data_IF_332434356600
#
_entry.id   IF_332434356600
#
_cell.length_a   1.000
_cell.length_b   1.000
_cell.length_c   1.000
_cell.angle_alpha   90.00
_cell.angle_beta   90.00
_cell.angle_gamma   90.00
#
_symmetry.space_group_name_H-M   'P 1'
#
loop_
_entity.id
_entity.type
_entity.pdbx_description
1 polymer ?
#
# COMPACT_ATOMS: atom_id res chain seq x y z
N UNK A 1 -17.25 50.97 9.72
CA UNK A 1 -16.79 49.59 10.20
C UNK A 1 -16.12 48.56 9.93
N UNK A 2 -15.09 47.96 8.58
CA UNK A 2 -14.96 47.24 8.26
C UNK A 2 -13.93 46.34 8.98
N UNK A 3 -13.61 44.93 8.69
CA UNK A 3 -12.65 43.81 8.69
C UNK A 3 -13.09 42.91 7.87
N UNK A 4 -12.19 42.76 6.82
CA UNK A 4 -11.20 42.95 6.19
C UNK A 4 -11.26 41.10 5.75
N UNK A 5 -11.90 40.58 5.20
CA UNK A 5 -11.30 39.05 4.65
C UNK A 5 -9.85 39.16 4.55
N UNK A 6 -9.06 38.29 4.21
CA UNK A 6 -7.40 37.99 4.03
C UNK A 6 -7.87 37.33 2.43
N UNK A 7 -7.68 37.91 1.95
CA UNK A 7 -7.43 37.39 0.15
C UNK A 7 -5.91 36.42 0.65
N UNK A 8 -6.03 35.50 0.01
CA UNK A 8 -4.73 34.02 -0.24
C UNK A 8 -4.50 35.04 -1.87
N UNK A 9 -3.41 35.39 -1.81
CA UNK A 9 -2.86 35.50 -3.50
C UNK A 9 -2.32 34.19 -4.21
N UNK A 10 -3.47 34.63 -5.42
CA UNK A 10 -3.14 33.58 -6.57
C UNK A 10 -1.89 34.30 -7.28
N UNK A 11 -0.92 33.70 -7.29
CA UNK A 11 0.62 34.51 -7.69
C UNK A 11 0.96 33.43 -8.63
N UNK A 12 1.17 32.74 -10.01
CA UNK A 12 2.07 32.71 -11.08
C UNK A 12 3.10 31.29 -10.85
N UNK A 13 2.65 30.26 -11.32
CA UNK A 13 3.73 29.66 -11.85
C UNK A 13 4.52 29.89 -13.06
N UNK A 14 5.66 30.54 -13.24
CA UNK A 14 6.21 30.50 -14.40
C UNK A 14 7.78 30.00 -13.88
N UNK A 15 7.75 29.50 -14.87
CA UNK A 15 9.98 28.94 -15.43
C UNK A 15 10.62 28.82 -14.89
N UNK A 16 10.34 27.87 -13.42
CA UNK A 16 11.20 27.16 -12.45
C UNK A 16 12.29 26.36 -13.08
N UNK A 17 13.52 26.30 -13.34
CA UNK A 17 14.31 25.10 -13.56
C UNK A 17 13.89 24.16 -12.73
N UNK A 18 14.09 23.08 -13.69
CA UNK A 18 14.37 21.36 -13.28
C UNK A 18 15.46 21.39 -12.19
N UNK A 19 16.15 21.04 -11.19
CA UNK A 19 17.30 20.82 -10.62
C UNK A 19 18.04 20.03 -11.11
N UNK A 20 19.19 19.66 -11.42
CA UNK A 20 19.84 18.65 -11.65
C UNK A 20 19.99 17.54 -10.68
N UNK A 21 19.30 16.50 -11.33
CA UNK A 21 19.33 15.03 -10.34
C UNK A 21 21.03 14.85 -8.94
N UNK A 22 20.18 14.96 -7.95
CA UNK A 22 21.02 14.96 -6.50
C UNK A 22 21.80 13.52 -6.75
N UNK A 23 22.96 13.24 -7.36
CA UNK A 23 24.03 11.65 -7.07
C UNK A 23 23.47 11.16 -5.69
N UNK A 24 22.34 10.24 -5.59
CA UNK A 24 21.96 9.40 -4.36
C UNK A 24 23.51 8.38 -4.29
N UNK A 25 23.98 8.12 -4.79
CA UNK A 25 24.95 7.53 -5.03
C UNK A 25 26.24 7.05 -3.65
N UNK A 26 26.62 8.50 -2.43
CA UNK A 26 27.32 8.73 -1.54
C UNK A 26 26.53 8.52 -0.36
N UNK A 27 25.11 8.22 0.26
CA UNK A 27 25.07 8.04 1.52
C UNK A 27 25.79 6.84 2.10
N UNK A 28 26.79 7.24 3.37
CA UNK A 28 27.33 5.89 3.87
C UNK A 28 25.94 5.11 4.46
N UNK A 29 26.70 4.14 4.12
CA UNK A 29 25.44 3.11 4.12
C UNK A 29 25.43 3.00 5.80
N UNK A 30 23.98 2.95 6.20
CA UNK A 30 24.02 2.55 7.97
C UNK A 30 24.93 1.33 8.26
N UNK A 31 25.62 1.27 9.56
CA UNK A 31 26.16 -0.30 9.26
C UNK A 31 24.88 -1.04 9.63
N UNK A 32 24.97 -2.55 9.31
CA UNK A 32 24.05 -3.55 9.22
C UNK A 32 23.47 -3.80 10.56
N UNK A 33 21.78 -3.47 10.46
CA UNK A 33 21.23 -4.09 12.01
C UNK A 33 21.85 -5.45 12.65
N UNK A 34 21.87 -5.55 13.90
CA UNK A 34 22.00 -6.67 14.47
C UNK A 34 21.03 -7.03 15.49
N UNK A 35 20.23 -8.72 14.97
CA UNK A 35 19.23 -8.68 15.72
C UNK A 35 19.68 -9.50 17.29
N UNK A 36 18.88 -8.86 18.34
CA UNK A 36 18.65 -9.73 19.66
C UNK A 36 18.83 -11.26 19.50
N UNK A 37 19.17 -11.97 19.88
CA UNK A 37 19.26 -13.60 20.07
C UNK A 37 17.94 -14.61 19.86
N UNK A 38 16.95 -13.61 20.21
CA UNK A 38 15.46 -14.03 19.94
C UNK A 38 14.70 -13.09 19.45
N UNK A 39 14.98 -12.31 18.50
CA UNK A 39 13.75 -11.48 17.65
C UNK A 39 13.08 -12.38 16.74
N UNK A 40 14.25 -13.46 15.73
CA UNK A 40 13.25 -14.30 14.98
C UNK A 40 12.28 -15.04 15.43
N UNK A 41 12.80 -16.04 16.37
CA UNK A 41 11.88 -17.02 16.95
C UNK A 41 10.43 -15.96 17.64
N UNK A 42 10.72 -15.25 18.28
CA UNK A 42 9.68 -14.48 18.56
C UNK A 42 8.31 -13.79 17.88
N UNK A 43 9.17 -13.08 16.38
CA UNK A 43 8.49 -12.74 15.14
C UNK A 43 7.78 -14.42 14.18
N UNK A 44 8.65 -14.86 14.61
CA UNK A 44 7.69 -16.49 13.59
C UNK A 44 6.35 -16.90 14.61
N UNK A 45 6.61 -17.08 15.65
CA UNK A 45 6.11 -17.59 16.79
C UNK A 45 4.31 -15.98 16.83
N UNK A 46 4.81 -14.69 16.31
CA UNK A 46 3.91 -14.00 16.53
C UNK A 46 2.88 -14.65 14.95
N UNK A 47 3.91 -14.30 13.91
CA UNK A 47 3.43 -14.72 12.46
C UNK A 47 2.10 -16.14 13.14
N UNK A 48 3.07 -17.25 13.27
CA UNK A 48 2.10 -18.30 13.31
C UNK A 48 0.66 -18.08 14.23
N UNK A 49 0.33 -17.08 14.77
CA UNK A 49 -1.14 -17.07 15.83
C UNK A 49 -1.78 -16.22 15.02
N UNK A 50 -1.52 -16.01 13.67
CA UNK A 50 -2.37 -15.24 12.69
C UNK A 50 -3.20 -15.99 11.47
N UNK A 51 -4.08 -16.09 11.64
CA UNK A 51 -4.89 -16.64 10.21
C UNK A 51 -6.08 -15.60 10.13
N UNK A 52 -7.06 -16.45 8.95
CA UNK A 52 -7.96 -15.57 8.96
C UNK A 52 -9.28 -14.80 8.95
N UNK A 53 -9.09 -15.45 10.96
CA UNK A 53 -10.03 -14.59 11.66
C UNK A 53 -9.56 -13.05 12.33
N UNK A 54 -8.27 -12.60 11.63
CA UNK A 54 -7.58 -11.26 12.17
C UNK A 54 -8.04 -10.13 10.62
N UNK A 55 -8.87 -11.13 9.20
CA UNK A 55 -8.94 -10.08 8.92
C UNK A 55 -10.43 -9.43 8.60
N UNK A 56 -11.15 -9.48 9.89
CA UNK A 56 -12.34 -8.80 9.88
C UNK A 56 -12.27 -7.41 9.98
N UNK A 57 -11.15 -6.84 10.42
CA UNK A 57 -11.38 -5.03 10.07
C UNK A 57 -9.85 -4.68 9.17
N UNK A 58 -9.46 -5.85 8.40
CA UNK A 58 -8.58 -5.23 7.39
C UNK A 58 -9.47 -5.25 5.47
N UNK A 59 -9.18 -4.75 5.02
CA UNK A 59 -9.44 -4.35 3.94
C UNK A 59 -8.95 -6.04 2.71
N UNK A 60 -8.18 -6.64 3.20
CA UNK A 60 -7.97 -7.68 2.62
C UNK A 60 -9.23 -8.94 2.32
N UNK A 61 -10.29 -8.66 3.50
CA UNK A 61 -11.21 -9.34 3.38
C UNK A 61 -12.35 -9.37 2.40
N UNK A 62 -12.22 -8.24 2.01
CA UNK A 62 -13.17 -7.93 0.80
C UNK A 62 -12.36 -8.52 -0.43
N UNK A 63 -11.26 -9.26 -0.44
CA UNK A 63 -10.46 -10.22 -1.68
C UNK A 63 -11.04 -11.35 -1.60
N UNK A 64 -10.69 -11.87 -0.18
CA UNK A 64 -11.58 -13.32 0.25
C UNK A 64 -13.03 -13.89 0.02
N UNK A 65 -13.44 -12.78 -0.35
CA UNK A 65 -15.18 -12.95 -0.54
C UNK A 65 -15.74 -13.84 -2.05
N UNK A 66 -14.74 -13.22 -2.94
CA UNK A 66 -14.37 -13.94 -4.44
C UNK A 66 -13.40 -15.29 -4.60
N UNK A 67 -13.95 -16.07 -4.94
CA UNK A 67 -13.42 -17.51 -5.23
C UNK A 67 -12.51 -17.63 -6.28
N UNK A 68 -13.23 -16.57 -7.45
CA UNK A 68 -12.22 -16.80 -8.83
C UNK A 68 -10.83 -15.75 -8.38
N UNK A 69 -9.91 -16.07 -8.91
CA UNK A 69 -8.32 -15.28 -8.85
C UNK A 69 -8.32 -14.17 -9.31
N UNK A 70 -8.88 -13.90 -10.80
CA UNK A 70 -8.82 -12.81 -11.65
C UNK A 70 -9.61 -11.93 -10.74
N UNK A 71 -10.55 -12.12 -9.91
CA UNK A 71 -11.96 -11.39 -9.05
C UNK A 71 -10.98 -10.93 -7.94
N UNK A 72 -10.07 -12.02 -7.69
CA UNK A 72 -9.32 -11.05 -6.43
C UNK A 72 -8.65 -10.20 -7.03
N UNK A 73 -7.57 -10.49 -8.07
CA UNK A 73 -6.76 -9.75 -8.48
C UNK A 73 -7.83 -8.18 -8.37
N UNK A 74 -8.28 -7.73 -9.01
CA UNK A 74 -8.89 -6.31 -9.33
C UNK A 74 -9.92 -5.86 -7.56
N UNK A 75 -10.31 -7.03 -6.82
CA UNK A 75 -10.82 -6.86 -5.88
C UNK A 75 -9.66 -6.08 -5.13
N UNK A 76 -8.21 -6.67 -5.00
CA UNK A 76 -6.98 -6.67 -4.34
C UNK A 76 -6.52 -4.74 -4.60
N UNK A 77 -5.76 -4.99 -5.93
CA UNK A 77 -6.07 -3.20 -6.49
C UNK A 77 -7.16 -2.49 -5.83
N UNK A 78 -8.37 -2.54 -6.37
CA UNK A 78 -9.22 -1.42 -5.79
C UNK A 78 -9.38 -1.71 -3.90
N UNK A 79 -9.25 -2.49 -2.93
CA UNK A 79 -9.27 -2.54 -1.84
C UNK A 79 -7.98 -1.68 -1.01
N UNK A 80 -7.39 -2.24 -1.63
CA UNK A 80 -5.91 -1.24 -1.32
C UNK A 80 -5.28 0.26 -1.61
N UNK A 81 -6.24 0.71 -2.54
CA UNK A 81 -6.43 2.20 -3.44
C UNK A 81 -7.05 2.86 -2.06
N UNK A 82 -7.89 2.42 -1.56
CA UNK A 82 -8.70 3.06 -0.59
C UNK A 82 -8.18 2.73 0.90
N UNK A 83 -7.69 1.94 0.78
CA UNK A 83 -7.02 1.73 2.27
C UNK A 83 -6.28 2.54 2.92
N UNK A 84 -6.69 3.92 3.43
CA UNK A 84 -6.30 5.22 3.81
C UNK A 84 -7.58 5.58 4.33
N UNK A 85 -6.79 6.40 6.10
CA UNK A 85 -8.11 6.93 6.82
C UNK A 85 -8.43 5.99 7.89
N UNK A 86 -9.07 6.13 8.34
CA UNK A 86 -10.27 5.57 9.33
C UNK A 86 -11.01 4.55 9.36
N UNK A 87 -10.38 3.07 9.81
CA UNK A 87 -11.31 2.16 9.31
C UNK A 87 -12.19 1.35 8.98
N UNK A 88 -13.23 2.18 9.80
CA UNK A 88 -14.51 1.76 9.68
C UNK A 88 -15.02 3.22 8.56
N UNK A 89 -14.80 3.78 7.75
CA UNK A 89 -14.55 5.18 6.53
C UNK A 89 -14.42 3.87 5.68
N UNK A 90 -13.23 3.34 5.53
CA UNK A 90 -12.42 2.16 4.55
C UNK A 90 -13.31 0.87 4.10
N UNK A 91 -14.02 0.07 5.38
CA UNK A 91 -14.76 -0.58 5.53
C UNK A 91 -16.14 -0.16 4.49
N UNK A 92 -16.63 0.45 5.08
CA UNK A 92 -18.40 1.23 4.52
C UNK A 92 -17.62 1.45 2.95
N UNK A 93 -16.38 2.39 2.49
CA UNK A 93 -16.46 2.85 1.37
C UNK A 93 -16.38 1.13 0.28
N UNK A 94 -15.55 -0.02 0.78
CA UNK A 94 -15.26 -0.63 0.28
C UNK A 94 -16.60 -1.77 -0.07
N UNK A 95 -17.67 -1.58 1.17
CA UNK A 95 -18.93 -2.31 0.85
C UNK A 95 -19.79 -1.43 0.08
N UNK A 96 -19.60 -0.17 -0.21
CA UNK A 96 -20.42 0.36 -1.01
C UNK A 96 -19.69 -0.02 -2.74
N UNK A 97 -18.30 0.10 -2.90
CA UNK A 97 -18.13 -0.27 -4.09
C UNK A 97 -18.33 -1.54 -4.66
N UNK A 98 -17.94 -2.88 -3.86
CA UNK A 98 -17.69 -4.59 -3.75
C UNK A 98 -19.44 -4.47 -4.03
N UNK A 99 -20.23 -3.61 -3.25
CA UNK A 99 -21.70 -3.96 -3.47
C UNK A 99 -22.46 -3.62 -4.81
N UNK A 100 -21.92 -2.57 -5.64
CA UNK A 100 -21.98 -2.10 -7.05
C UNK A 100 -21.07 -3.00 -8.01
N UNK A 101 -19.90 -3.21 -7.70
CA UNK A 101 -19.43 -4.02 -8.50
C UNK A 101 -20.08 -5.79 -8.90
N UNK A 102 -20.89 -6.16 -7.47
CA UNK A 102 -21.84 -7.55 -7.60
C UNK A 102 -20.41 -8.19 -7.27
N UNK A 103 -20.78 -9.87 -7.76
CA UNK A 103 -20.24 -10.92 -7.83
C UNK A 103 -19.04 -11.28 -8.81
N UNK A 104 -18.45 -10.20 -9.42
CA UNK A 104 -17.44 -10.66 -10.39
C UNK A 104 -16.57 -9.01 -10.72
N UNK A 105 -16.01 -8.55 -9.99
CA UNK A 105 -15.45 -7.36 -10.05
C UNK A 105 -14.59 -7.68 -11.40
N UNK A 106 -14.01 -8.52 -11.46
CA UNK A 106 -13.02 -8.71 -13.56
C UNK A 106 -14.57 -8.27 -14.22
N UNK A 107 -15.10 -8.69 -14.14
CA UNK A 107 -15.94 -8.79 -15.88
C UNK A 107 -17.08 -7.34 -15.04
N UNK A 108 -17.13 -7.05 -14.49
CA UNK A 108 -17.32 -5.27 -14.12
C UNK A 108 -16.19 -4.22 -14.29
N UNK A 109 -15.38 -4.70 -14.54
CA UNK A 109 -14.28 -4.06 -14.96
C UNK A 109 -14.06 -4.27 -16.48
N UNK A 110 -13.64 -5.15 -16.91
CA UNK A 110 -13.95 -5.71 -18.53
C UNK A 110 -14.92 -4.58 -19.10
N UNK A 111 -16.25 -4.55 -18.63
CA UNK A 111 -17.22 -4.54 -19.16
C UNK A 111 -17.77 -2.79 -18.67
N UNK A 112 -16.40 -1.93 -17.77
CA UNK A 112 -16.70 -0.87 -17.43
C UNK A 112 -16.90 0.50 -18.40
N UNK A 113 -18.04 0.76 -18.24
CA UNK A 113 -18.24 1.80 -19.67
C UNK A 113 -18.23 3.68 -18.74
N UNK A 114 -17.17 4.56 -19.16
CA UNK A 114 -16.87 5.68 -18.31
C UNK A 114 -18.53 6.54 -17.60
N UNK A 115 -18.93 6.74 -18.38
CA UNK A 115 -20.55 7.54 -18.66
C UNK A 115 -21.26 7.00 -17.91
N UNK A 116 -21.57 5.17 -17.79
CA UNK A 116 -22.34 4.65 -17.00
C UNK A 116 -21.84 4.48 -15.64
N UNK A 117 -20.69 4.77 -15.23
CA UNK A 117 -19.43 5.01 -14.02
C UNK A 117 -20.08 5.84 -13.26
N UNK A 118 -19.82 6.92 -14.01
CA UNK A 118 -20.59 8.73 -13.05
C UNK A 118 -21.36 8.84 -12.76
N UNK A 119 -22.47 8.01 -13.55
CA UNK A 119 -23.62 8.25 -13.46
C UNK A 119 -23.84 7.58 -11.85
N UNK A 120 -23.57 5.98 -12.09
CA UNK A 120 -23.85 4.92 -11.01
C UNK A 120 -23.46 5.20 -9.68
N UNK A 121 -22.03 5.81 -9.72
CA UNK A 121 -21.13 6.06 -8.37
C UNK A 121 -21.72 7.47 -8.08
N UNK A 122 -22.40 8.67 -8.80
CA UNK A 122 -22.91 9.76 -8.30
C UNK A 122 -23.18 10.11 -7.47
N UNK A 123 -22.05 11.48 -6.37
CA UNK A 123 -21.91 11.28 -5.15
C UNK A 123 -21.15 10.44 -4.14
N UNK A 124 -20.39 9.51 -5.00
CA UNK A 124 -19.58 8.98 -4.50
C UNK A 124 -18.34 9.95 -3.67
N UNK A 125 -17.91 9.57 -2.57
CA UNK A 125 -16.72 10.16 -1.87
C UNK A 125 -16.06 9.21 -0.44
N UNK A 126 -14.75 9.39 -0.69
CA UNK A 126 -13.86 8.75 0.12
C UNK A 126 -12.46 9.93 0.72
N UNK A 127 -12.65 10.33 1.47
CA UNK A 127 -11.92 11.35 1.91
C UNK A 127 -11.57 12.84 0.72
N UNK A 128 -10.66 12.59 -0.13
CA UNK A 128 -10.57 13.81 -0.85
C UNK A 128 -11.07 13.19 -2.52
N UNK A 129 -10.70 11.72 -2.71
CA UNK A 129 -11.00 10.86 -3.73
C UNK A 129 -12.56 11.43 -3.87
N UNK A 130 -13.06 11.45 -5.27
CA UNK A 130 -14.33 11.37 -5.42
C UNK A 130 -15.08 10.08 -6.89
N UNK A 131 -16.21 10.13 -6.76
CA UNK A 131 -16.70 9.46 -8.42
C UNK A 131 -15.69 9.39 -9.27
N UNK A 132 -15.28 10.26 -9.91
CA UNK A 132 -14.20 10.50 -11.10
C UNK A 132 -12.91 9.52 -10.67
N UNK A 133 -12.39 10.15 -9.46
CA UNK A 133 -10.99 8.87 -9.51
C UNK A 133 -11.72 7.97 -9.00
N UNK A 134 -12.37 7.29 -9.07
CA UNK A 134 -13.11 5.99 -8.50
C UNK A 134 -13.31 5.53 -10.18
N UNK A 135 -13.97 5.98 -11.30
CA UNK A 135 -13.84 5.58 -12.52
C UNK A 135 -12.54 5.82 -12.76
N UNK A 136 -11.49 6.52 -13.38
CA UNK A 136 -10.73 6.71 -13.38
C UNK A 136 -9.78 5.40 -12.79
N UNK A 137 -9.78 4.98 -11.57
CA UNK A 137 -9.16 3.59 -11.47
C UNK A 137 -10.24 2.48 -11.79
N UNK A 138 -11.41 2.16 -12.40
CA UNK A 138 -11.97 0.92 -12.62
C UNK A 138 -11.78 1.43 -14.58
N UNK A 139 -11.18 2.42 -14.65
CA UNK A 139 -10.62 2.65 -16.01
C UNK A 139 -9.78 2.16 -16.65
N UNK A 140 -8.34 2.50 -15.80
CA UNK A 140 -7.73 1.94 -15.38
C UNK A 140 -6.92 0.58 -15.46
N UNK A 141 -7.91 -0.25 -14.36
CA UNK A 141 -7.83 -1.93 -14.26
C UNK A 141 -8.35 -2.33 -15.89
N UNK A 142 -9.54 -1.92 -16.32
CA UNK A 142 -10.16 -2.30 -17.64
C UNK A 142 -8.77 -1.97 -18.88
N UNK A 143 -7.79 -0.80 -19.01
CA UNK A 143 -7.06 -1.21 -19.89
C UNK A 143 -6.08 -1.65 -19.81
N UNK A 144 -5.25 -1.68 -18.02
CA UNK A 144 -4.56 -2.73 -17.56
C UNK A 144 -4.61 -4.06 -18.73
N UNK A 145 -6.15 -4.77 -18.48
CA UNK A 145 -6.17 -5.59 -18.80
C UNK A 145 -6.94 -5.92 -20.37
N UNK A 146 -6.94 -4.86 -21.26
CA UNK A 146 -7.15 -5.05 -22.46
C UNK A 146 -5.97 -4.96 -23.18
N UNK A 147 -5.00 -4.66 -22.49
CA UNK A 147 -3.36 -4.20 -23.36
C UNK A 147 -2.49 -5.79 -22.50
N UNK A 148 -2.86 -6.02 -21.74
CA UNK A 148 -1.71 -7.40 -20.67
C UNK A 148 -2.73 -8.55 -20.62
N UNK A 149 -3.97 -8.62 -20.43
CA UNK A 149 -4.54 -9.70 -19.93
C UNK A 149 -5.05 -9.69 -18.65
N UNK A 150 -3.87 -9.47 -17.57
CA UNK A 150 -4.28 -9.11 -16.11
C UNK A 150 -3.04 -7.76 -15.45
N UNK A 151 -3.49 -7.42 -14.30
CA UNK A 151 -2.87 -6.19 -13.42
C UNK A 151 -1.61 -6.73 -13.12
N UNK A 152 -1.19 -8.04 -13.02
CA UNK A 152 -0.12 -8.60 -12.65
C UNK A 152 0.73 -8.80 -14.15
N UNK A 153 0.16 -8.77 -15.13
CA UNK A 153 1.13 -9.09 -16.46
C UNK A 153 1.04 -7.68 -17.05
N UNK A 154 0.58 -6.62 -16.49
CA UNK A 154 0.34 -5.01 -16.78
C UNK A 154 1.67 -4.61 -15.54
N UNK A 155 2.12 -4.55 -14.56
CA UNK A 155 3.18 -4.51 -13.67
C UNK A 155 4.37 -5.30 -13.99
N UNK A 156 4.51 -6.26 -14.20
CA UNK A 156 5.66 -7.08 -14.58
C UNK A 156 6.49 -7.02 -15.80
N UNK A 157 5.64 -6.24 -16.64
CA UNK A 157 5.72 -5.76 -18.19
C UNK A 157 7.08 -4.69 -17.80
N UNK A 158 7.14 -4.12 -16.80
CA UNK A 158 8.03 -3.36 -16.33
C UNK A 158 9.44 -3.91 -15.15
N UNK A 159 9.16 -4.97 -14.48
CA UNK A 159 9.77 -5.75 -13.81
C UNK A 159 11.02 -6.43 -14.61
N UNK A 160 12.09 -6.43 -13.89
CA UNK A 160 13.20 -7.14 -14.18
C UNK A 160 13.61 -8.25 -13.26
N UNK A 161 13.01 -9.54 -13.26
CA UNK A 161 13.75 -10.69 -12.41
C UNK A 161 14.90 -10.72 -11.92
N UNK A 162 15.97 -9.89 -12.54
CA UNK A 162 17.37 -9.77 -11.49
C UNK A 162 17.50 -8.58 -10.57
N UNK A 163 16.60 -7.79 -10.46
CA UNK A 163 16.16 -6.26 -9.49
C UNK A 163 16.46 -7.28 -8.34
N UNK A 164 17.25 -6.60 -7.24
CA UNK A 164 16.85 -6.88 -5.91
C UNK A 164 15.49 -6.37 -5.25
N UNK A 165 14.96 -5.77 -5.81
CA UNK A 165 13.60 -5.28 -5.16
C UNK A 165 12.60 -4.67 -6.22
N UNK A 166 10.96 -4.70 -5.68
CA UNK A 166 10.41 -3.55 -6.54
C UNK A 166 10.52 -2.22 -7.09
N UNK A 167 11.27 -1.51 -6.16
CA UNK A 167 11.49 -0.09 -7.13
C UNK A 167 11.36 0.11 -8.28
N UNK A 168 11.86 -0.53 -8.86
CA UNK A 168 12.15 0.35 -10.42
C UNK A 168 10.83 -0.21 -11.40
N UNK A 169 9.92 -1.46 -10.93
CA UNK A 169 8.84 -1.99 -11.09
C UNK A 169 7.98 -0.94 -10.83
N UNK A 170 7.60 -0.51 -9.71
CA UNK A 170 6.62 0.17 -8.72
C UNK A 170 6.80 1.75 -9.91
N UNK A 171 7.97 2.37 -10.11
CA UNK A 171 7.81 3.62 -10.63
C UNK A 171 7.76 3.56 -11.98
N UNK A 172 8.06 2.40 -12.93
CA UNK A 172 7.36 1.96 -14.13
C UNK A 172 5.84 2.03 -14.08
N UNK A 173 5.30 1.31 -13.29
CA UNK A 173 4.02 0.86 -13.18
C UNK A 173 2.94 2.21 -12.83
N UNK A 174 3.55 3.10 -11.79
CA UNK A 174 3.04 4.49 -11.52
C UNK A 174 3.00 5.35 -12.76
N UNK A 175 3.74 5.08 -13.39
CA UNK A 175 4.39 6.36 -14.32
C UNK A 175 3.29 5.80 -15.78
N UNK A 176 3.37 4.45 -16.09
CA UNK A 176 2.48 3.81 -17.05
C UNK A 176 1.38 4.23 -16.94
N UNK A 177 0.24 3.52 -15.51
CA UNK A 177 -0.62 4.16 -15.41
C UNK A 177 -1.18 4.73 -15.25
N UNK A 178 -0.51 6.36 -15.00
CA UNK A 178 -0.96 7.39 -15.29
C UNK A 178 -0.87 8.37 -16.36
N UNK A 179 -0.32 7.65 -17.53
CA UNK A 179 -0.02 7.77 -18.92
C UNK A 179 -1.08 7.51 -19.60
N UNK A 180 -2.18 6.24 -18.87
CA UNK A 180 -2.86 5.24 -19.98
C UNK A 180 -3.46 7.14 -20.30
N UNK A 181 -4.88 6.71 -21.18
CA UNK A 181 -5.53 7.38 -21.89
C UNK A 181 -7.05 7.68 -20.82
N UNK A 182 -7.08 8.88 -20.00
CA UNK A 182 -8.51 9.28 -19.65
C UNK A 182 -9.47 9.60 -20.22
N UNK A 183 -9.46 10.13 -21.16
CA UNK A 183 -10.57 11.05 -22.31
C UNK A 183 -11.93 10.62 -21.49
N UNK A 184 -11.70 9.37 -22.26
CA UNK A 184 -13.27 9.04 -21.70
C UNK A 184 -13.66 9.52 -20.47
N UNK A 185 -13.05 9.57 -19.68
CA UNK A 185 -13.22 9.95 -18.07
C UNK A 185 -13.36 11.14 -17.38
N UNK A 186 -12.23 11.72 -17.94
CA UNK A 186 -12.31 13.52 -17.65
C UNK A 186 -12.64 14.33 -19.24
N UNK A 187 -12.64 13.87 -20.16
CA UNK A 187 -12.80 14.77 -21.39
C UNK A 187 -12.32 15.46 -21.91
N UNK A 188 -10.70 15.31 -21.44
CA UNK A 188 -9.67 15.90 -21.65
C UNK A 188 -8.33 15.13 -21.60
N UNK A 189 -7.27 15.43 -22.43
CA UNK A 189 -6.07 14.84 -22.45
C UNK A 189 -5.19 14.45 -21.94
N UNK A 190 -5.32 15.39 -20.87
CA UNK A 190 -4.43 15.68 -19.70
C UNK A 190 -5.21 15.33 -18.41
N UNK A 191 -4.69 14.07 -17.25
CA UNK A 191 -5.39 14.35 -15.99
C UNK A 191 -5.43 15.72 -15.47
N UNK A 192 -6.83 15.79 -14.56
CA UNK A 192 -6.96 17.40 -14.33
C UNK A 192 -6.21 17.47 -13.22
N UNK A 193 -5.85 18.77 -12.92
CA UNK A 193 -4.78 19.49 -11.46
C UNK A 193 -5.68 18.74 -10.38
N UNK A 194 -7.17 19.20 -10.48
CA UNK A 194 -8.24 19.01 -8.99
C UNK A 194 -8.99 17.99 -9.33
N UNK A 195 -7.87 16.34 -9.90
CA UNK A 195 -8.11 14.75 -9.15
C UNK A 195 -7.12 14.79 -8.45
N UNK A 196 -7.91 13.70 -7.28
CA UNK A 196 -7.37 12.90 -6.60
C UNK A 196 -6.37 11.50 -7.01
N UNK A 197 -7.26 11.42 -8.06
CA UNK A 197 -6.28 10.08 -8.90
C UNK A 197 -5.03 9.45 -8.95
N UNK A 198 -3.91 10.57 -9.01
CA UNK A 198 -2.56 10.29 -9.09
C UNK A 198 -2.49 9.08 -7.77
N UNK A 199 -3.36 9.66 -6.65
CA UNK A 199 -2.78 9.82 -5.48
C UNK A 199 -3.01 8.16 -5.34
N UNK A 200 -3.54 7.11 -6.07
CA UNK A 200 -3.87 5.54 -6.06
C UNK A 200 -2.30 5.18 -6.45
N UNK A 201 -1.73 6.19 -7.16
CA UNK A 201 -0.37 5.66 -7.90
C UNK A 201 1.04 6.35 -7.51
N UNK A 202 0.97 5.95 -5.79
CA UNK A 202 2.47 7.06 -5.57
C UNK A 202 3.41 6.08 -6.05
N UNK A 203 5.03 7.06 -6.55
CA UNK A 203 6.51 6.63 -6.58
C UNK A 203 7.31 5.87 -5.79
N UNK A 204 8.32 5.62 -5.74
CA UNK A 204 9.26 5.59 -4.89
C UNK A 204 9.90 6.63 -5.36
N UNK A 205 10.46 7.06 -6.80
CA UNK A 205 10.62 8.23 -6.85
C UNK A 205 10.42 9.49 -6.98
N UNK A 206 8.98 10.02 -6.01
CA UNK A 206 8.59 10.81 -5.66
C UNK A 206 8.57 10.87 -4.00
N UNK A 207 9.42 10.43 -3.48
CA UNK A 207 9.56 9.72 -2.01
C UNK A 207 8.91 9.08 -0.99
N UNK A 208 7.48 9.00 -1.78
CA UNK A 208 6.42 8.08 -1.31
C UNK A 208 6.93 6.54 -0.03
N UNK A 209 6.41 6.25 0.29
CA UNK A 209 7.10 4.87 1.04
C UNK A 209 5.67 3.87 0.88
N UNK A 210 5.11 4.34 -0.18
CA UNK A 210 4.47 3.68 -1.22
C UNK A 210 3.44 2.44 -0.82
N UNK A 211 3.08 2.62 0.87
CA UNK A 211 2.41 2.04 1.45
C UNK A 211 1.34 1.08 1.18
N UNK A 212 0.48 1.81 0.01
CA UNK A 212 -0.77 0.92 -0.60
C UNK A 212 -0.39 0.07 -1.33
N UNK A 213 0.69 0.64 -2.28
CA UNK A 213 1.29 -0.50 -3.77
C UNK A 213 2.14 -1.61 -2.74
N UNK A 214 3.08 -1.55 -1.88
CA UNK A 214 3.97 -2.11 -1.18
C UNK A 214 2.32 -3.32 -0.60
N UNK A 215 1.43 -2.83 -0.17
CA UNK A 215 0.57 -3.56 0.47
C UNK A 215 -0.42 -4.68 -0.10
N UNK A 216 -0.64 -3.88 -1.38
CA UNK A 216 -1.34 -4.74 -3.23
C UNK A 216 -0.40 -5.84 -2.92
N UNK A 217 0.99 -5.84 -3.38
CA UNK A 217 1.95 -6.29 -3.93
C UNK A 217 2.05 -7.39 -2.64
N UNK A 218 2.03 -7.41 -1.56
CA UNK A 218 2.38 -8.38 -0.63
C UNK A 218 1.37 -9.22 -0.32
N UNK A 219 -0.18 -8.89 -0.98
CA UNK A 219 -1.52 -9.63 -1.32
C UNK A 219 -1.50 -9.94 -2.19
N UNK A 220 -0.61 -10.14 -3.57
CA UNK A 220 -0.82 -10.62 -4.66
C UNK A 220 0.19 -11.78 -5.02
N UNK A 221 1.65 -11.43 -4.08
CA UNK A 221 2.94 -11.92 -4.73
C UNK A 221 3.01 -12.68 -3.74
N UNK A 222 2.85 -12.66 -1.74
CA UNK A 222 3.21 -13.64 -1.43
C UNK A 222 2.40 -14.92 -1.19
N UNK A 223 2.70 -16.33 -0.68
CA UNK A 223 2.12 -17.40 -0.99
C UNK A 223 0.67 -17.25 -0.60
N UNK A 224 -0.23 -18.28 -0.63
CA UNK A 224 -1.90 -18.17 -0.19
C UNK A 224 -1.11 -18.76 1.11
N UNK A 225 -1.43 -18.26 2.27
CA UNK A 225 -0.80 -18.98 4.06
C UNK A 225 -2.18 -18.47 4.27
N UNK A 226 -3.39 -18.06 4.14
CA UNK A 226 -4.67 -17.91 4.57
C UNK A 226 -5.12 -16.51 4.71
N UNK A 227 -3.86 -16.16 4.49
CA UNK A 227 -3.92 -14.34 4.68
C UNK A 227 -3.79 -13.88 3.25
N UNK A 228 -2.10 -13.89 2.32
CA UNK A 228 -2.52 -13.31 1.44
C UNK A 228 -3.16 -14.26 0.21
N UNK A 229 -3.06 -13.78 -0.75
CA UNK A 229 -3.44 -14.52 -2.27
C UNK A 229 -3.18 -15.23 -2.94
N UNK A 230 -1.48 -14.94 -3.25
CA UNK A 230 -0.49 -15.86 -4.11
C UNK A 230 -1.41 -15.82 -5.38
N UNK A 231 -1.67 -14.71 -5.70
CA UNK A 231 -1.79 -14.75 -7.36
C UNK A 231 -1.17 -14.35 -8.13
N UNK A 232 -0.05 -13.78 -8.06
CA UNK A 232 1.02 -13.17 -8.81
C UNK A 232 2.38 -14.07 -8.94
N UNK A 233 3.08 -14.42 -10.10
CA UNK A 233 4.32 -15.49 -10.05
C UNK A 233 4.97 -14.60 -11.14
N UNK A 234 6.32 -14.58 -10.63
CA UNK A 234 7.48 -13.86 -11.71
C UNK A 234 8.11 -12.76 -10.53
N UNK A 235 7.46 -12.70 -9.49
CA UNK A 235 8.50 -11.66 -8.32
C UNK A 235 8.64 -12.34 -7.31
N UNK A 236 9.64 -12.48 -6.48
CA UNK A 236 9.60 -13.33 -5.12
C UNK A 236 9.45 -12.66 -4.54
N UNK A 237 8.88 -13.53 -2.95
CA UNK A 237 8.63 -12.72 -1.66
C UNK A 237 10.16 -11.30 -1.53
N UNK A 238 11.13 -12.37 -1.42
CA UNK A 238 12.26 -11.30 -1.25
C UNK A 238 12.80 -10.04 -1.96
N UNK A 239 11.28 -10.10 -2.90
CA UNK A 239 11.83 -8.43 -3.71
C UNK A 239 10.68 -7.64 -3.05
N UNK A 240 10.05 -8.05 -2.75
CA UNK A 240 9.38 -7.31 -1.96
C UNK A 240 9.49 -6.22 -0.72
N UNK A 241 8.45 -5.15 -1.06
CA UNK A 241 8.98 -3.80 0.06
C UNK A 241 7.62 -3.66 1.32
N UNK A 242 8.36 -3.89 2.29
CA UNK A 242 7.12 -3.99 3.22
C UNK A 242 6.41 -2.55 3.63
N UNK A 243 4.69 -2.86 3.69
CA UNK A 243 4.56 -1.06 3.53
C UNK A 243 4.64 -0.53 4.61
N UNK A 244 4.54 0.08 4.67
CA UNK A 244 5.05 1.14 6.23
C UNK A 244 3.74 2.39 6.06
N UNK A 245 2.93 1.27 7.35
CA UNK A 245 2.03 2.83 7.95
C UNK A 245 2.61 3.19 9.07
N UNK A 246 1.67 3.46 9.46
CA UNK A 246 1.80 4.15 11.12
C UNK A 246 2.48 3.52 12.71
N UNK A 247 1.68 1.90 12.12
CA UNK A 247 1.97 0.82 13.10
C UNK A 247 3.19 0.60 12.55
N UNK A 248 3.74 0.13 11.69
CA UNK A 248 4.71 -0.49 10.98
C UNK A 248 5.93 0.29 11.34
N UNK A 249 5.23 1.82 11.44
CA UNK A 249 6.87 2.47 11.61
C UNK A 249 7.04 2.82 13.49
N UNK A 250 6.13 2.31 13.72
CA UNK A 250 6.13 2.57 15.24
C UNK A 250 6.94 1.13 15.83
N UNK A 251 6.12 0.24 15.38
CA UNK A 251 6.77 -0.87 16.46
C UNK A 251 8.14 -1.57 15.63
N UNK A 252 8.61 -0.40 14.30
CA UNK A 252 9.93 -1.19 13.80
C UNK A 252 10.76 0.15 14.65
N UNK A 253 10.58 0.77 14.86
CA UNK A 253 11.29 1.85 15.70
C UNK A 253 11.69 1.17 16.78
N UNK A 254 10.56 0.92 17.87
CA UNK A 254 10.29 0.04 19.20
C UNK A 254 11.35 -0.87 18.70
N UNK A 255 11.85 -1.70 17.74
CA UNK A 255 12.41 -2.94 17.33
C UNK A 255 13.88 -2.48 17.03
N UNK A 256 14.17 -1.35 17.44
CA UNK A 256 15.10 -0.86 16.10
C UNK A 256 15.36 -1.16 14.49
N UNK A 257 14.59 -1.66 13.88
CA UNK A 257 14.54 -2.07 12.08
C UNK A 257 14.85 -0.44 11.66
N UNK A 258 14.48 0.32 12.09
CA UNK A 258 14.87 2.01 11.54
C UNK A 258 14.67 3.22 12.94
N UNK A 259 15.82 3.94 12.02
CA UNK A 259 16.15 4.95 12.84
C UNK A 259 15.76 6.58 12.21
N UNK A 260 14.94 6.12 11.43
CA UNK A 260 14.02 6.90 10.47
C UNK A 260 13.20 7.87 10.95
N UNK A 261 12.35 9.03 11.19
CA UNK A 261 11.72 9.54 11.54
C UNK A 261 10.52 9.48 10.61
N UNK A 262 10.60 9.43 8.85
CA UNK A 262 9.79 9.68 8.28
C UNK A 262 9.50 8.75 7.37
N UNK A 263 8.29 8.42 6.94
CA UNK A 263 7.56 7.25 6.15
C UNK A 263 7.82 7.65 4.67
N UNK A 264 9.26 7.26 4.49
CA UNK A 264 9.74 7.39 3.29
C UNK A 264 10.16 5.46 2.43
N UNK A 265 9.83 5.64 0.85
CA UNK A 265 11.05 4.51 0.83
C UNK A 265 12.28 4.01 1.10
N UNK A 266 13.04 4.89 1.82
CA UNK A 266 14.33 4.80 2.74
C UNK A 266 13.75 3.99 3.40
N UNK A 267 13.05 4.36 4.74
CA UNK A 267 12.49 3.44 5.84
C UNK A 267 11.90 2.26 5.06
N UNK A 268 11.11 2.16 4.19
CA UNK A 268 10.43 0.77 4.09
C UNK A 268 11.44 0.01 3.42
N UNK A 269 12.81 0.22 3.12
CA UNK A 269 13.56 -0.96 2.29
C UNK A 269 14.86 -1.07 3.90
N UNK A 270 15.06 0.26 4.71
CA UNK A 270 15.59 -0.09 5.74
C UNK A 270 14.84 -1.30 6.65
N UNK A 271 13.40 -1.12 6.90
CA UNK A 271 12.78 -2.19 7.57
C UNK A 271 12.82 -3.29 6.84
N UNK A 272 13.02 -3.51 5.79
CA UNK A 272 12.80 -5.08 4.78
C UNK A 272 14.10 -5.05 4.65
N UNK A 273 15.27 -4.47 4.90
CA UNK A 273 16.49 -5.18 4.74
C UNK A 273 16.61 -5.71 6.15
N UNK A 274 16.17 -5.27 7.10
CA UNK A 274 16.22 -5.66 8.87
C UNK A 274 15.56 -7.34 8.85
N UNK A 275 14.27 -6.93 8.25
CA UNK A 275 13.60 -8.41 8.29
C UNK A 275 13.86 -9.16 7.30
N UNK A 276 14.57 -8.81 6.24
CA UNK A 276 15.56 -10.04 5.43
C UNK A 276 16.84 -10.76 6.11
N UNK A 277 16.91 -10.27 7.31
CA UNK A 277 18.39 -10.97 8.45
C UNK A 277 17.52 -12.13 8.76
N UNK A 278 16.33 -12.36 9.02
CA UNK A 278 15.53 -12.87 10.07
C UNK A 278 14.96 -13.88 8.87
N UNK A 279 14.30 -13.66 7.89
CA UNK A 279 14.18 -14.56 6.63
C UNK A 279 14.55 -13.70 5.38
N UNK A 280 15.43 -14.24 4.66
CA UNK A 280 15.68 -13.69 3.36
C UNK A 280 14.83 -14.28 2.26
N UNK A 281 14.39 -15.08 2.88
CA UNK A 281 13.09 -15.70 1.38
C UNK A 281 11.74 -15.14 1.11
N UNK A 282 11.43 -14.60 2.62
CA UNK A 282 10.29 -13.93 2.41
C UNK A 282 10.19 -12.43 3.80
N UNK A 283 11.21 -11.40 3.87
CA UNK A 283 11.14 -10.40 4.97
C UNK A 283 9.75 -10.26 5.23
N UNK A 284 8.70 -10.11 4.06
CA UNK A 284 7.22 -9.06 4.61
C UNK A 284 6.53 -9.66 5.07
N UNK A 285 6.57 -11.33 5.19
CA UNK A 285 5.88 -11.54 6.26
C UNK A 285 5.19 -11.84 7.23
N UNK A 286 6.35 -10.86 8.10
CA UNK A 286 5.65 -10.29 9.53
C UNK A 286 4.80 -8.80 9.41
N UNK A 287 4.83 -8.40 7.89
CA UNK A 287 4.03 -6.70 8.11
C UNK A 287 2.49 -7.47 8.94
N UNK A 288 1.80 -8.47 8.48
CA UNK A 288 0.54 -8.64 8.76
C UNK A 288 0.20 -8.50 10.35
N UNK A 289 1.32 -9.30 10.85
CA UNK A 289 1.37 -9.54 12.16
C UNK A 289 2.24 -8.59 13.00
N UNK A 290 3.06 -8.00 12.51
CA UNK A 290 3.46 -6.24 13.25
C UNK A 290 2.08 -5.57 13.21
N UNK A 291 1.82 -5.10 11.76
CA UNK A 291 0.44 -4.39 11.95
C UNK A 291 -0.62 -4.16 13.00
N UNK A 292 -0.90 -5.76 13.30
CA UNK A 292 -2.15 -6.28 14.06
C UNK A 292 -1.54 -5.66 15.62
N UNK A 293 -0.69 -5.84 15.79
CA UNK A 293 -0.34 -5.29 17.38
C UNK A 293 -1.23 -3.90 17.77
N UNK A 294 -0.48 -3.16 16.54
CA UNK A 294 -1.80 -1.67 16.58
C UNK A 294 -2.97 -1.99 16.29
N UNK A 295 -3.38 -2.55 15.28
CA UNK A 295 -4.55 -2.27 14.40
C UNK A 295 -5.58 -3.04 15.58
N UNK A 296 -5.19 -4.42 16.07
CA UNK A 296 -6.37 -5.04 16.66
C UNK A 296 -5.65 -4.85 18.37
N UNK A 297 -4.71 -5.05 18.33
CA UNK A 297 -4.17 -5.02 19.79
C UNK A 297 -3.67 -4.41 20.48
N UNK A 298 -4.30 -2.75 20.15
CA UNK A 298 -4.02 -1.58 20.30
C UNK A 298 -2.90 -1.17 20.78
N UNK A 299 -1.89 -1.69 20.73
CA UNK A 299 -0.58 -1.41 21.09
C UNK A 299 -0.11 -0.10 20.72
N UNK A 300 -0.18 0.74 21.42
CA UNK A 300 0.59 2.27 21.67
C UNK A 300 1.88 2.46 22.19
N UNK A 301 2.49 1.48 23.08
CA UNK A 301 3.98 1.29 23.09
C UNK A 301 4.30 1.90 24.54
N UNK A 302 3.19 2.52 24.98
CA UNK A 302 3.43 3.23 26.61
C UNK A 302 2.01 2.48 27.43
N UNK A 303 0.66 2.01 27.79
CA UNK A 303 -0.15 1.24 28.06
C UNK A 303 0.73 0.40 28.93
N UNK A 304 0.64 -0.06 30.35
CA UNK A 304 1.50 -1.37 30.73
C UNK A 304 0.74 -2.45 30.74
N UNK A 305 -0.43 -2.84 30.45
CA UNK A 305 -1.27 -4.07 30.37
C UNK A 305 -1.55 -4.38 29.13
N UNK A 306 -1.52 -3.71 28.24
CA UNK A 306 -1.37 -4.09 27.06
C UNK A 306 0.26 -4.63 26.75
N UNK A 307 1.11 -3.95 27.14
CA UNK A 307 2.51 -4.10 26.70
C UNK A 307 2.81 -5.74 27.72
N UNK A 308 2.78 -5.84 28.88
CA UNK A 308 2.34 -6.86 29.11
C UNK A 308 2.11 -8.23 28.74
N UNK A 309 0.92 -8.12 28.26
CA UNK A 309 0.18 -8.97 26.93
C UNK A 309 0.78 -9.18 25.48
N UNK A 310 1.28 -8.34 24.82
CA UNK A 310 1.88 -8.02 23.61
C UNK A 310 2.21 -9.18 23.17
N UNK A 311 2.36 -9.94 21.92
CA UNK A 311 3.26 -10.70 21.34
C UNK A 311 4.51 -11.12 21.22
N UNK A 312 5.05 -9.52 21.25
CA UNK A 312 6.58 -9.46 21.70
C UNK A 312 6.98 -8.61 22.87
N UNK A 313 6.19 -8.87 23.58
CA UNK A 313 6.65 -8.61 24.85
C UNK A 313 7.76 -8.24 25.42
N UNK A 314 8.57 -9.87 25.77
CA UNK A 314 10.22 -10.19 25.95
C UNK A 314 11.06 -9.64 24.60
N UNK A 315 10.91 -9.00 23.68
CA UNK A 315 12.06 -8.41 22.74
C UNK A 315 11.73 -6.36 23.01
N UNK A 316 10.72 -6.45 22.87
CA UNK A 316 10.13 -4.76 22.70
C UNK A 316 10.31 -4.06 24.20
N UNK A 317 11.36 -2.86 23.69
CA UNK A 317 12.26 -1.83 24.71
C UNK A 317 11.18 -0.98 25.42
N UNK A 318 10.09 -0.91 24.88
CA UNK A 318 8.50 -0.45 25.58
C UNK A 318 8.14 -1.22 26.83
N UNK A 319 8.82 -2.78 26.96
CA UNK A 319 7.59 -3.40 28.24
C UNK A 319 8.49 -3.21 29.20
N UNK A 320 8.13 -2.83 30.12
CA UNK A 320 8.93 -2.66 31.52
C UNK A 320 9.38 -3.46 31.92
N UNK A 321 9.02 -4.53 32.05
CA UNK A 321 9.48 -6.21 32.41
C UNK A 321 10.22 -6.67 31.36
N UNK A 322 11.04 -5.94 30.45
CA UNK A 322 12.02 -6.02 29.81
C UNK A 322 13.34 -5.75 30.22
N UNK A 323 13.58 -4.45 30.87
CA UNK A 323 14.34 -3.92 31.69
C UNK A 323 14.98 -4.07 32.84
#
# INVERSE_FOLDING_TARGET
MGRRAKNLDTQRLAGGKIPARADLSGAVRPAPWVPAPDIKMVLDRLYATRSPRHLANDPLSFCHRYPDPADREVAAVIASSFAYGNVLIILRTLESIFAALGPSPRRYAECFEPKQGLAAFSGFKHRFNDSRDLCALLWAIRLMIEQRGSIGAFFLAGHDSAAGDVTAALNTYSAEVLGLDYRPVFGRDTLPGDSYFPFFFPAPASGSACKRLCMFLRWVVRPADGIDLGLWHGIAPSQLVIPVDTHIQRISSYLDFTRRKNADWRMAREITAALGVLDPDDPVKYDFSLAHLGISEKCNGVDRDICLTCGIAEICPQNPAAA
#
